data_IF_662356352044
#
_entry.id   IF_662356352044
#
_cell.length_a   1.000
_cell.length_b   1.000
_cell.length_c   1.000
_cell.angle_alpha   90.00
_cell.angle_beta   90.00
_cell.angle_gamma   90.00
#
_symmetry.space_group_name_H-M   'P 1'
#
loop_
_entity.id
_entity.type
_entity.pdbx_description
1 polymer ?
#
# COMPACT_ATOMS: atom_id res chain seq x y z
N UNK A 1 7.74 49.08 -57.67
CA UNK A 1 6.17 48.07 -57.39
C UNK A 1 6.31 47.00 -56.30
N UNK A 2 6.69 47.04 -54.92
CA UNK A 2 7.02 46.28 -53.96
C UNK A 2 6.46 45.41 -53.38
N UNK A 3 6.85 44.10 -53.37
CA UNK A 3 6.37 42.54 -53.90
C UNK A 3 5.55 42.32 -52.35
N UNK A 4 5.13 42.38 -51.68
CA UNK A 4 4.36 41.56 -49.94
C UNK A 4 4.46 40.06 -50.18
N UNK A 5 5.18 39.44 -49.81
CA UNK A 5 4.57 38.07 -50.01
C UNK A 5 4.03 37.68 -48.53
N UNK A 6 2.75 37.66 -48.30
CA UNK A 6 2.45 36.73 -47.45
C UNK A 6 2.90 35.41 -46.96
N UNK A 7 3.47 35.06 -45.85
CA UNK A 7 3.72 33.97 -45.27
C UNK A 7 2.80 33.51 -44.61
N UNK A 8 2.24 32.39 -44.98
CA UNK A 8 0.89 32.12 -44.20
C UNK A 8 1.74 30.91 -43.37
N UNK A 9 1.82 31.16 -42.21
CA UNK A 9 1.88 30.29 -41.10
C UNK A 9 1.55 28.86 -41.08
N UNK A 10 2.00 28.18 -41.48
CA UNK A 10 2.01 26.48 -41.05
C UNK A 10 2.17 26.29 -39.48
N UNK A 11 1.84 26.48 -38.60
CA UNK A 11 2.18 26.04 -37.36
C UNK A 11 1.32 24.45 -37.24
N UNK A 12 1.75 23.18 -37.14
CA UNK A 12 1.44 22.22 -37.24
C UNK A 12 0.94 22.30 -35.53
N UNK A 13 -0.37 22.65 -35.46
CA UNK A 13 -0.80 21.95 -34.11
C UNK A 13 -0.75 20.16 -34.09
N UNK A 14 0.64 19.79 -33.17
CA UNK A 14 1.19 18.97 -33.01
C UNK A 14 0.25 18.94 -31.38
N UNK A 15 -1.12 18.89 -31.58
CA UNK A 15 -1.94 18.54 -30.22
C UNK A 15 -1.01 17.01 -30.29
N UNK A 16 -0.51 17.32 -29.01
CA UNK A 16 0.71 16.28 -28.00
C UNK A 16 -0.80 15.90 -27.21
N UNK A 17 -1.78 14.78 -28.33
CA UNK A 17 -2.76 14.51 -27.40
C UNK A 17 -1.72 13.35 -25.89
N UNK A 18 -1.44 13.67 -25.16
CA UNK A 18 -0.57 12.95 -24.01
C UNK A 18 -1.52 11.99 -23.89
N UNK A 19 -1.56 10.39 -24.09
CA UNK A 19 -2.62 9.69 -23.51
C UNK A 19 -2.01 9.80 -22.31
N UNK A 20 -3.18 10.15 -20.73
CA UNK A 20 -2.49 9.90 -19.61
C UNK A 20 -2.25 8.44 -19.54
N UNK A 21 -0.99 8.42 -18.36
CA UNK A 21 -0.50 7.17 -18.34
C UNK A 21 -1.39 6.42 -17.99
N UNK A 22 -2.09 5.28 -18.40
CA UNK A 22 -2.94 4.34 -18.13
C UNK A 22 -2.58 4.20 -16.21
N UNK A 23 -2.95 4.70 -15.16
CA UNK A 23 -2.39 4.43 -14.15
C UNK A 23 -2.09 3.27 -13.92
N UNK A 24 -1.16 2.74 -13.77
CA UNK A 24 -0.52 1.16 -13.66
C UNK A 24 -1.08 0.86 -12.29
N UNK A 25 -2.24 -0.23 -11.99
CA UNK A 25 -2.42 -0.77 -10.62
C UNK A 25 -1.32 -0.51 -9.64
N UNK A 26 -1.26 0.02 -8.43
CA UNK A 26 -0.08 0.19 -7.88
C UNK A 26 0.02 -1.30 -6.93
N UNK A 27 0.94 -2.32 -7.14
CA UNK A 27 1.02 -3.41 -6.62
C UNK A 27 1.99 -2.98 -5.05
N UNK A 28 1.88 -3.85 -4.28
CA UNK A 28 2.62 -3.98 -3.69
C UNK A 28 3.65 -4.46 -3.57
N UNK A 29 5.01 -4.32 -3.37
CA UNK A 29 6.30 -5.01 -3.77
C UNK A 29 6.35 -5.96 -2.99
N UNK A 30 5.97 -7.45 -2.86
CA UNK A 30 6.67 -8.24 -1.52
C UNK A 30 7.92 -8.22 -0.91
N UNK A 31 8.74 -8.07 -2.09
CA UNK A 31 10.31 -7.93 -1.35
C UNK A 31 10.51 -6.45 -0.65
N UNK A 32 9.65 -5.55 -0.74
CA UNK A 32 9.90 -4.28 -0.19
C UNK A 32 8.52 -4.52 1.76
N UNK A 33 8.21 -5.30 1.18
CA UNK A 33 7.38 -5.90 2.58
C UNK A 33 8.19 -6.29 3.63
N UNK A 34 9.05 -7.11 3.16
CA UNK A 34 10.36 -7.66 4.04
C UNK A 34 9.71 -9.09 4.56
N UNK A 35 9.33 -9.21 4.37
CA UNK A 35 7.76 -10.50 5.71
C UNK A 35 9.33 -11.27 6.20
N UNK A 36 10.08 -12.36 5.23
CA UNK A 36 11.21 -12.93 5.97
C UNK A 36 12.43 -12.22 7.19
N UNK A 37 12.05 -10.65 7.26
CA UNK A 37 12.86 -10.32 8.20
C UNK A 37 11.70 -10.32 9.57
N UNK A 38 10.52 -9.52 9.06
CA UNK A 38 9.28 -9.72 10.01
C UNK A 38 9.66 -11.11 10.87
N UNK A 39 9.61 -12.23 10.27
CA UNK A 39 9.42 -13.70 11.00
C UNK A 39 10.84 -13.47 11.30
N UNK A 40 11.62 -12.93 11.66
CA UNK A 40 13.13 -12.53 12.92
C UNK A 40 12.64 -12.24 14.02
N UNK A 41 11.46 -11.08 14.01
CA UNK A 41 10.77 -10.33 15.11
C UNK A 41 10.94 -10.99 16.11
N UNK A 42 11.39 -10.40 17.27
CA UNK A 42 10.72 -10.66 18.76
C UNK A 42 10.62 -9.93 19.31
N UNK A 43 9.07 -9.88 20.03
CA UNK A 43 7.92 -8.71 20.69
C UNK A 43 7.85 -9.60 22.26
N UNK A 44 8.77 -8.70 22.78
CA UNK A 44 8.71 -9.18 24.03
C UNK A 44 6.83 -9.44 25.04
N UNK A 45 5.89 -8.71 24.35
CA UNK A 45 4.98 -8.34 24.52
C UNK A 45 3.81 -8.48 23.50
N UNK A 46 4.32 -9.44 22.51
CA UNK A 46 3.02 -9.72 21.98
C UNK A 46 1.97 -9.96 21.97
N UNK A 47 1.63 -10.53 23.06
CA UNK A 47 0.65 -11.15 24.04
C UNK A 47 -0.31 -10.06 24.56
N UNK A 48 0.39 -8.95 24.65
CA UNK A 48 -0.05 -7.61 24.93
C UNK A 48 -0.82 -6.82 23.94
N UNK A 49 -0.36 -6.92 22.81
CA UNK A 49 -0.81 -5.50 21.64
C UNK A 49 -2.01 -6.28 21.04
N UNK A 50 -2.54 -7.51 21.36
CA UNK A 50 -3.79 -7.87 20.79
C UNK A 50 -3.87 -7.45 18.85
N UNK A 51 -3.05 -8.12 18.45
CA UNK A 51 -2.88 -7.55 16.85
C UNK A 51 -4.15 -8.69 16.57
N UNK A 52 -4.59 -7.87 15.13
CA UNK A 52 -5.64 -8.21 14.46
C UNK A 52 -5.70 -7.75 13.20
N UNK A 53 -6.15 -8.88 12.55
CA UNK A 53 -6.27 -8.48 10.66
C UNK A 53 -7.42 -8.93 10.31
N UNK A 54 -8.79 -8.11 9.43
CA UNK A 54 -9.19 -8.18 8.57
C UNK A 54 -9.36 -9.42 7.87
N UNK A 55 -10.88 -10.24 7.90
CA UNK A 55 -10.97 -11.24 7.58
C UNK A 55 -12.03 -11.55 6.17
N UNK A 56 -12.40 -10.50 5.93
CA UNK A 56 -13.65 -10.59 4.84
C UNK A 56 -13.34 -8.93 3.49
N UNK A 57 -11.97 -8.85 3.30
CA UNK A 57 -11.83 -7.54 2.81
C UNK A 57 -12.22 -8.08 0.84
N UNK A 58 -13.51 -7.37 0.93
CA UNK A 58 -13.56 -6.85 -0.29
C UNK A 58 -13.09 -6.06 -1.44
N UNK A 59 -12.95 -6.19 -2.88
CA UNK A 59 -12.37 -5.46 -3.51
C UNK A 59 -12.25 -3.39 -2.97
N UNK A 60 -13.50 -3.20 -2.83
CA UNK A 60 -13.88 -1.89 -2.57
C UNK A 60 -13.20 -1.68 -1.25
N UNK A 61 -12.82 -2.92 -0.29
CA UNK A 61 -12.29 -2.43 1.06
C UNK A 61 -10.79 -2.65 1.40
N UNK A 62 -9.76 -2.73 -0.37
CA UNK A 62 -8.40 -2.70 0.00
C UNK A 62 -7.78 -1.85 1.21
N UNK A 63 -8.11 -0.48 0.45
CA UNK A 63 -7.60 0.92 1.63
C UNK A 63 -7.92 0.69 2.93
N UNK A 64 -9.40 0.25 3.23
CA UNK A 64 -9.59 -0.21 4.91
C UNK A 64 -8.62 -1.04 5.77
N UNK A 65 -8.69 -2.17 4.88
CA UNK A 65 -7.42 -3.21 5.31
C UNK A 65 -6.13 -2.73 5.23
N UNK A 66 -5.87 -1.96 3.98
CA UNK A 66 -4.48 -1.42 4.52
C UNK A 66 -4.01 -0.49 5.65
N UNK A 67 -5.29 0.90 5.97
CA UNK A 67 -5.07 1.40 6.77
C UNK A 67 -5.25 0.84 8.28
N UNK A 68 -5.95 -0.54 8.21
CA UNK A 68 -5.69 -1.10 9.40
C UNK A 68 -4.15 -2.12 9.45
N UNK A 69 -3.11 -2.38 8.72
CA UNK A 69 -2.40 -2.97 8.87
C UNK A 69 -1.34 -2.15 9.18
N UNK A 70 -1.44 -0.53 8.38
CA UNK A 70 -0.58 0.41 9.30
C UNK A 70 -0.72 0.23 10.41
N UNK A 71 -1.69 0.57 11.03
CA UNK A 71 -2.10 0.77 12.39
C UNK A 71 -1.33 -0.28 12.94
N UNK A 72 -1.63 -1.01 12.80
CA UNK A 72 -1.58 -2.39 13.48
C UNK A 72 0.22 -2.34 13.69
N UNK A 73 0.96 -2.60 12.32
CA UNK A 73 2.59 -2.33 12.56
C UNK A 73 2.84 -1.18 13.25
N UNK A 74 2.17 0.11 13.49
CA UNK A 74 2.78 1.30 13.95
C UNK A 74 2.76 0.88 15.75
N UNK A 75 1.73 0.29 15.78
CA UNK A 75 1.51 -0.20 17.80
C UNK A 75 2.76 -1.30 17.89
N UNK A 76 3.28 -1.82 16.71
CA UNK A 76 4.52 -2.96 17.04
C UNK A 76 5.67 -2.14 17.47
N UNK A 77 6.07 -0.85 16.49
CA UNK A 77 7.04 -0.14 16.52
C UNK A 77 7.64 0.03 17.89
N UNK A 78 6.74 0.37 18.93
CA UNK A 78 7.10 0.66 20.31
C UNK A 78 7.08 -0.26 21.78
N UNK A 79 6.96 -1.68 20.45
CA UNK A 79 6.77 -2.94 21.70
C UNK A 79 7.34 -4.29 20.96
N UNK A 80 8.49 -3.85 20.07
CA UNK A 80 9.06 -5.24 19.72
C UNK A 80 10.39 -4.97 19.16
N UNK A 81 11.73 -5.77 19.70
CA UNK A 81 12.91 -5.41 19.34
C UNK A 81 13.11 -4.93 17.38
N UNK A 82 14.33 -4.57 17.41
CA UNK A 82 14.45 -3.88 15.93
C UNK A 82 13.35 -4.00 15.14
N UNK A 83 12.55 -2.72 15.37
CA UNK A 83 11.62 -1.80 15.04
C UNK A 83 11.85 -1.58 13.11
N UNK A 84 13.26 -1.67 13.25
CA UNK A 84 13.45 -1.13 11.64
C UNK A 84 13.50 -1.59 10.75
N UNK A 85 12.73 -2.93 10.51
CA UNK A 85 12.19 -3.82 9.44
C UNK A 85 10.57 -3.82 9.49
N UNK A 86 10.13 -3.34 10.83
CA UNK A 86 8.94 -2.54 10.60
C UNK A 86 8.68 -1.39 10.34
N UNK A 87 9.26 -0.32 10.38
CA UNK A 87 9.07 0.24 9.71
C UNK A 87 9.61 0.85 8.10
N UNK A 88 9.76 -0.17 8.07
CA UNK A 88 10.12 -0.56 6.61
C UNK A 88 8.89 -1.16 5.51
N UNK A 89 8.13 -2.19 6.48
CA UNK A 89 6.99 -3.15 6.14
C UNK A 89 5.99 -1.11 6.13
N UNK A 90 5.92 -0.62 6.67
CA UNK A 90 4.95 0.55 7.22
C UNK A 90 5.01 1.76 5.94
N UNK A 91 6.37 1.90 5.42
CA UNK A 91 6.51 2.60 4.35
C UNK A 91 5.77 2.02 3.46
N UNK A 92 6.30 0.64 2.59
CA UNK A 92 5.50 0.42 1.71
C UNK A 92 3.99 0.03 1.74
N UNK A 93 3.40 -0.16 2.64
CA UNK A 93 1.70 -0.08 2.80
C UNK A 93 1.51 1.15 2.74
N UNK A 94 2.03 2.39 3.19
CA UNK A 94 1.86 3.85 3.57
C UNK A 94 2.08 4.39 1.30
N UNK A 95 2.76 3.84 1.37
CA UNK A 95 3.45 3.87 -0.69
C UNK A 95 1.86 3.82 -1.33
N UNK A 96 1.23 3.01 -0.87
CA UNK A 96 -0.22 2.76 -1.59
C UNK A 96 -1.38 3.39 -0.70
N UNK A 97 -1.30 3.21 0.25
CA UNK A 97 -2.67 3.66 0.86
C UNK A 97 -3.02 5.32 0.50
N UNK A 98 -4.49 4.69 0.56
CA UNK A 98 -5.24 6.38 0.24
C UNK A 98 -6.43 7.04 1.31
N UNK A 99 -6.14 7.87 1.61
CA UNK A 99 -7.16 8.27 3.31
C UNK A 99 -8.55 8.54 2.02
N UNK A 100 -8.73 8.38 0.93
CA UNK A 100 -9.96 8.34 0.53
C UNK A 100 -10.47 7.39 0.71
N UNK A 101 -11.47 7.19 1.48
CA UNK A 101 -11.73 5.77 1.39
C UNK A 101 -13.54 5.78 1.88
N UNK A 102 -14.12 4.90 0.93
CA UNK A 102 -15.46 4.44 1.16
C UNK A 102 -15.65 3.41 2.59
N UNK A 103 -16.66 3.61 2.99
CA UNK A 103 -17.21 3.36 4.53
C UNK A 103 -17.23 1.55 4.45
N UNK A 104 -16.08 0.80 4.79
CA UNK A 104 -16.34 -0.41 4.62
C UNK A 104 -16.41 -1.23 6.19
N UNK A 105 -16.98 -1.83 6.59
CA UNK A 105 -17.53 -2.93 7.95
C UNK A 105 -15.88 -3.80 7.45
N UNK A 106 -15.25 -3.69 8.64
CA UNK A 106 -14.15 -5.45 8.45
C UNK A 106 -14.60 -6.28 9.79
N UNK A 107 -14.59 -7.46 9.45
CA UNK A 107 -14.60 -8.58 10.46
C UNK A 107 -13.06 -8.53 11.14
N UNK A 108 -12.79 -8.25 12.32
CA UNK A 108 -11.69 -8.50 12.69
C UNK A 108 -11.20 -9.87 13.31
N UNK A 109 -10.21 -10.84 12.82
CA UNK A 109 -9.41 -11.85 13.76
C UNK A 109 -8.41 -11.37 14.42
N UNK A 110 -8.27 -11.40 15.73
CA UNK A 110 -7.25 -11.33 16.41
C UNK A 110 -6.41 -12.40 16.22
N UNK A 111 -4.64 -11.93 16.87
CA UNK A 111 -3.88 -13.12 16.55
C UNK A 111 -3.09 -13.52 17.90
N UNK A 112 -2.52 -14.26 18.16
CA UNK A 112 -1.65 -15.26 19.01
C UNK A 112 -0.52 -14.44 19.10
N UNK A 113 0.00 -14.38 17.98
CA UNK A 113 1.26 -13.67 17.69
C UNK A 113 1.76 -13.01 16.54
N UNK A 114 2.76 -12.09 17.31
CA UNK A 114 3.23 -11.56 15.92
C UNK A 114 3.42 -12.35 14.60
N UNK A 115 4.03 -13.54 14.51
CA UNK A 115 4.47 -13.81 13.40
C UNK A 115 2.75 -14.26 12.73
N UNK A 116 1.96 -14.99 13.75
CA UNK A 116 0.50 -14.91 13.23
C UNK A 116 -0.28 -14.07 12.10
N UNK A 117 0.20 -12.39 12.97
CA UNK A 117 -0.27 -11.45 12.35
C UNK A 117 0.56 -10.56 11.19
N UNK A 118 1.76 -11.07 10.87
CA UNK A 118 2.74 -11.00 9.45
C UNK A 118 2.10 -11.88 8.43
N UNK A 119 1.77 -13.25 8.51
CA UNK A 119 1.30 -14.03 7.88
C UNK A 119 0.24 -13.55 7.44
N UNK A 120 -0.88 -13.24 8.13
CA UNK A 120 -2.09 -12.78 7.73
C UNK A 120 -1.85 -11.32 6.06
N UNK A 121 -0.85 -10.19 6.90
CA UNK A 121 -0.68 -9.36 5.82
C UNK A 121 -0.24 -9.79 4.80
N UNK A 122 1.04 -10.74 4.94
CA UNK A 122 1.31 -11.41 3.79
C UNK A 122 0.49 -11.75 2.55
N UNK A 123 -0.72 -12.40 3.27
CA UNK A 123 -1.37 -13.04 2.73
C UNK A 123 -2.42 -12.49 1.82
N UNK A 124 -2.37 -11.10 2.63
CA UNK A 124 -3.52 -9.77 2.41
C UNK A 124 -2.98 -9.09 0.92
N UNK A 125 -1.60 -8.90 0.60
CA UNK A 125 -0.98 -8.16 0.00
C UNK A 125 -0.69 -9.20 -1.00
N UNK A 126 -0.51 -10.62 -1.53
CA UNK A 126 -0.81 -11.54 -2.04
C UNK A 126 -2.52 -11.20 -2.76
N UNK A 127 -3.24 -11.55 -2.11
CA UNK A 127 -4.59 -11.39 -2.74
C UNK A 127 -4.94 -9.79 -3.29
N UNK A 128 -4.18 -8.92 -2.74
CA UNK A 128 -4.24 -7.59 -3.34
C UNK A 128 -3.59 -7.11 -4.75
N UNK A 129 -2.03 -8.23 -4.64
CA UNK A 129 -1.66 -7.92 -5.72
C UNK A 129 -2.42 -8.77 -6.89
N UNK A 130 -3.19 -9.67 -6.58
CA UNK A 130 -4.24 -10.68 -7.66
C UNK A 130 -5.18 -10.40 -7.85
N UNK A 131 -5.52 -9.24 -7.93
CA UNK A 131 -7.07 -8.28 -7.82
C UNK A 131 -6.63 -7.15 -8.83
#
# INVERSE_FOLDING_TARGET
>A
MSWITLALLMVPLIGHLRAAPLATPQRLSMEALGFELLDEITCEKEKDLNLTSPTNVEDKCYNAALGHYIKEFQRTIGNCTDAGDIVTTVEELERIYSETQTACTLTMKTHATFIGFVKATEAFAQQYNDS
#
